data_IF_395179399840
#
_entry.id   IF_395179399840
#
_cell.length_a   1.000
_cell.length_b   1.000
_cell.length_c   1.000
_cell.angle_alpha   90.00
_cell.angle_beta   90.00
_cell.angle_gamma   90.00
#
_symmetry.space_group_name_H-M   'P 1'
#
loop_
_entity.id
_entity.type
_entity.pdbx_description
1 polymer ?
#
# COMPACT_ATOMS: atom_id res chain seq x y z
N UNK A 1 59.32 43.87 7.06
CA UNK A 1 59.62 43.42 5.57
C UNK A 1 59.47 42.08 5.85
N UNK A 2 58.70 41.50 4.57
CA UNK A 2 58.67 40.10 4.25
C UNK A 2 59.48 39.14 4.58
N UNK A 3 59.36 37.64 4.83
CA UNK A 3 59.07 36.91 4.04
C UNK A 3 59.35 35.63 5.32
N UNK A 4 58.67 34.26 5.21
CA UNK A 4 57.82 33.57 3.96
C UNK A 4 57.57 32.43 5.05
N UNK A 5 56.39 31.76 4.24
CA UNK A 5 55.85 30.49 5.11
C UNK A 5 56.44 29.29 4.59
N UNK A 6 56.21 28.44 6.00
CA UNK A 6 56.12 27.02 5.25
C UNK A 6 55.01 26.53 5.47
N UNK A 7 54.08 26.39 4.94
CA UNK A 7 52.77 25.58 5.32
C UNK A 7 53.69 24.05 4.90
N UNK A 8 53.17 23.17 5.71
CA UNK A 8 52.88 21.78 5.69
C UNK A 8 53.30 20.82 6.73
N UNK A 9 52.13 19.99 7.19
CA UNK A 9 50.70 19.38 6.61
C UNK A 9 50.52 18.49 7.48
N UNK A 10 49.50 17.40 7.65
CA UNK A 10 48.68 16.21 7.86
C UNK A 10 48.16 16.26 9.23
N UNK A 11 47.00 15.92 8.90
CA UNK A 11 46.14 14.98 8.56
C UNK A 11 44.60 15.19 8.65
N UNK A 12 43.71 15.37 7.62
CA UNK A 12 42.43 15.08 7.75
C UNK A 12 41.98 13.78 8.12
N UNK A 13 41.35 13.34 9.04
CA UNK A 13 40.89 12.45 9.54
C UNK A 13 39.37 12.27 9.25
N UNK A 14 39.27 12.00 8.01
CA UNK A 14 37.67 12.05 7.34
C UNK A 14 37.21 10.79 8.14
N UNK A 15 36.49 10.71 9.16
CA UNK A 15 35.82 9.76 10.03
C UNK A 15 34.46 9.56 8.85
N UNK A 16 34.77 8.22 8.22
CA UNK A 16 33.68 7.20 7.31
C UNK A 16 32.93 7.16 8.28
N UNK A 17 31.79 7.58 8.38
CA UNK A 17 30.57 7.55 9.25
C UNK A 17 29.42 6.41 8.09
N UNK A 18 30.28 5.13 8.48
CA UNK A 18 29.23 4.04 7.82
C UNK A 18 27.70 3.90 7.88
N UNK A 19 26.97 4.77 7.28
CA UNK A 19 25.84 4.65 7.50
C UNK A 19 25.24 2.97 7.50
N UNK A 20 25.26 2.14 8.38
CA UNK A 20 24.84 1.28 8.52
C UNK A 20 22.86 1.36 8.22
N UNK A 21 22.65 1.17 6.73
CA UNK A 21 20.97 0.80 6.18
C UNK A 21 20.12 0.27 7.29
N UNK A 22 19.86 0.42 8.24
CA UNK A 22 18.45 0.12 8.54
C UNK A 22 17.30 -0.25 7.92
N UNK A 23 16.87 -1.56 8.09
CA UNK A 23 15.75 -1.26 7.02
C UNK A 23 14.23 -1.57 7.65
N UNK A 24 14.22 -0.15 7.06
CA UNK A 24 13.12 0.77 7.67
C UNK A 24 11.78 -0.17 7.06
N UNK A 25 10.98 -0.84 7.60
CA UNK A 25 9.47 -1.65 7.19
C UNK A 25 8.68 -0.51 7.31
N UNK A 26 8.31 0.10 6.37
CA UNK A 26 7.09 1.15 6.37
C UNK A 26 5.89 0.53 6.90
N UNK A 27 5.92 0.94 8.58
CA UNK A 27 4.49 -0.16 8.76
C UNK A 27 3.32 0.85 8.41
N UNK A 28 2.35 0.06 7.92
CA UNK A 28 0.63 -0.05 7.76
C UNK A 28 -0.07 0.28 8.75
N UNK A 29 -1.17 1.76 8.66
CA UNK A 29 -1.91 2.47 9.47
C UNK A 29 -3.00 2.41 9.23
N UNK A 30 -3.48 0.93 9.65
CA UNK A 30 -5.22 1.23 9.61
C UNK A 30 -6.00 0.73 11.06
N UNK A 31 -6.97 2.06 11.06
CA UNK A 31 -7.44 2.23 12.28
C UNK A 31 -8.81 1.37 11.89
N UNK A 32 -9.42 0.36 12.35
CA UNK A 32 -11.14 -0.29 12.13
C UNK A 32 -11.81 0.28 13.98
N UNK A 33 -13.00 1.32 13.19
CA UNK A 33 -13.69 1.13 14.72
C UNK A 33 -12.86 1.71 15.62
N UNK A 34 -11.52 2.66 15.88
CA UNK A 34 -10.68 3.31 16.36
C UNK A 34 -9.85 2.21 17.06
N UNK A 35 -9.78 1.00 16.31
CA UNK A 35 -8.47 0.28 16.87
C UNK A 35 -7.74 -0.30 16.36
N UNK A 36 -6.36 0.23 16.14
CA UNK A 36 -5.41 -0.52 15.93
C UNK A 36 -5.32 -2.08 15.21
N UNK A 37 -4.99 -1.98 13.45
CA UNK A 37 -5.10 -3.48 13.51
C UNK A 37 -3.79 -3.78 12.99
N UNK A 38 -3.36 -5.56 13.30
CA UNK A 38 -1.87 -5.79 13.69
C UNK A 38 -1.81 -6.34 11.17
N UNK A 39 -0.83 -6.12 11.10
CA UNK A 39 -0.37 -7.12 9.69
C UNK A 39 -1.76 -8.04 9.34
N UNK A 40 -1.83 -9.17 10.39
CA UNK A 40 -2.62 -10.19 10.24
C UNK A 40 -3.50 -10.21 9.87
N UNK A 41 -4.21 -8.84 10.71
CA UNK A 41 -5.56 -8.41 10.59
C UNK A 41 -6.41 -7.92 8.99
N UNK A 42 -4.86 -6.70 8.94
CA UNK A 42 -4.98 -6.21 7.85
C UNK A 42 -5.03 -6.90 6.61
N UNK A 43 -4.61 -8.09 6.43
CA UNK A 43 -4.87 -9.12 5.47
C UNK A 43 -6.16 -9.93 5.15
N UNK A 44 -6.52 -10.38 6.30
CA UNK A 44 -7.69 -10.98 6.96
C UNK A 44 -8.77 -10.10 5.75
N UNK A 45 -8.72 -8.36 5.98
CA UNK A 45 -9.50 -7.53 6.10
C UNK A 45 -9.29 -7.50 4.67
N UNK A 46 -8.43 -7.37 4.12
CA UNK A 46 -7.55 -6.68 2.88
C UNK A 46 -8.52 -8.51 1.81
N UNK A 47 -8.70 -9.27 2.32
CA UNK A 47 -8.93 -10.62 1.43
C UNK A 47 -10.48 -10.87 1.23
N UNK A 48 -11.22 -10.47 2.40
CA UNK A 48 -12.73 -9.47 2.52
C UNK A 48 -12.77 -8.80 1.67
N UNK A 49 -12.07 -8.10 1.81
CA UNK A 49 -12.38 -6.59 0.70
C UNK A 49 -11.93 -6.85 -0.66
N UNK A 50 -11.22 -8.70 -1.06
CA UNK A 50 -10.66 -8.40 -2.46
C UNK A 50 -9.75 -7.26 -3.10
N UNK A 51 -9.07 -6.51 -2.01
CA UNK A 51 -8.13 -5.45 -2.33
C UNK A 51 -7.51 -4.84 -1.23
N UNK A 52 -6.14 -4.25 -1.83
CA UNK A 52 -5.63 -3.70 -0.58
C UNK A 52 -6.21 -2.25 -0.33
N UNK A 53 -6.45 -1.98 0.93
CA UNK A 53 -7.00 -1.50 1.67
C UNK A 53 -6.00 -0.19 2.52
N UNK A 54 -5.82 1.32 1.54
CA UNK A 54 -5.42 1.92 2.06
C UNK A 54 -4.76 2.38 3.34
N UNK A 55 -3.52 2.97 4.04
CA UNK A 55 -3.71 3.27 5.39
C UNK A 55 -4.57 4.68 5.49
N UNK A 56 -5.26 4.79 6.45
CA UNK A 56 -6.13 4.98 7.19
C UNK A 56 -7.19 4.46 8.13
N UNK A 57 -8.40 5.01 8.97
CA UNK A 57 -9.31 5.58 9.55
C UNK A 57 -10.39 4.58 9.14
N UNK A 58 -10.81 3.71 9.24
CA UNK A 58 -12.35 2.96 8.82
C UNK A 58 -13.26 3.26 9.38
N UNK A 59 -14.45 3.05 9.50
CA UNK A 59 -15.48 2.21 10.13
C UNK A 59 -16.41 1.26 9.62
N UNK A 60 -16.47 -0.05 10.61
CA UNK A 60 -16.59 -1.18 10.02
C UNK A 60 -18.00 -2.04 10.74
N UNK A 61 -18.86 -2.16 10.42
CA UNK A 61 -20.06 -2.67 11.22
C UNK A 61 -19.69 -4.84 10.84
N UNK A 62 -19.51 -5.05 11.37
CA UNK A 62 -19.10 -6.99 11.62
C UNK A 62 -20.53 -7.03 11.28
N UNK A 63 -21.95 -7.10 12.16
CA UNK A 63 -22.73 -7.87 11.97
C UNK A 63 -23.08 -7.72 10.55
N UNK A 64 -23.36 -6.39 9.69
CA UNK A 64 -23.73 -5.81 8.37
C UNK A 64 -23.13 -5.82 7.28
N UNK A 65 -21.51 -6.08 7.54
CA UNK A 65 -20.68 -5.64 6.78
C UNK A 65 -20.40 -4.40 5.74
N UNK A 66 -20.89 -3.32 6.63
CA UNK A 66 -21.11 -1.97 6.13
C UNK A 66 -19.89 -1.23 6.71
N UNK A 67 -19.20 -0.72 5.59
CA UNK A 67 -17.81 -0.35 5.45
C UNK A 67 -17.87 1.38 4.98
N UNK A 68 -16.69 1.78 5.55
CA UNK A 68 -16.91 3.50 5.14
C UNK A 68 -15.69 4.06 5.58
N UNK A 69 -15.14 5.12 5.24
CA UNK A 69 -13.80 5.81 5.74
C UNK A 69 -13.98 6.87 6.75
N UNK A 70 -13.40 7.33 7.53
CA UNK A 70 -13.37 7.74 9.17
C UNK A 70 -13.93 9.33 8.18
N UNK A 71 -14.73 10.13 8.51
CA UNK A 71 -15.47 11.27 8.42
C UNK A 71 -16.36 11.66 7.34
N UNK A 72 -16.22 10.42 6.78
CA UNK A 72 -17.86 10.18 5.54
C UNK A 72 -19.10 9.58 6.06
N UNK A 73 -20.21 9.94 5.37
CA UNK A 73 -21.16 9.55 5.86
C UNK A 73 -20.96 7.87 5.67
N UNK A 74 -21.50 6.85 6.34
CA UNK A 74 -21.49 5.52 6.26
C UNK A 74 -22.06 5.16 5.04
N UNK A 75 -21.28 5.62 3.61
CA UNK A 75 -21.82 4.96 2.39
C UNK A 75 -21.85 3.27 2.62
N UNK A 76 -23.25 3.39 1.83
CA UNK A 76 -23.69 1.74 2.42
C UNK A 76 -22.77 0.59 1.53
N UNK A 77 -21.76 0.64 1.13
CA UNK A 77 -20.85 0.10 0.94
C UNK A 77 -21.06 -1.80 1.35
N UNK A 78 -20.64 -2.74 1.20
CA UNK A 78 -20.73 -3.65 1.74
C UNK A 78 -18.96 -3.91 1.30
N UNK A 79 -18.08 -3.88 2.74
CA UNK A 79 -16.87 -4.33 2.74
C UNK A 79 -16.70 -5.51 1.15
N UNK A 80 -17.23 -6.88 0.93
CA UNK A 80 -17.22 -7.23 -0.02
C UNK A 80 -17.64 -6.86 -1.39
N UNK A 81 -18.64 -6.16 -1.94
CA UNK A 81 -18.87 -5.42 -2.92
C UNK A 81 -17.67 -5.06 -3.59
N UNK A 82 -16.74 -4.56 -3.52
CA UNK A 82 -15.32 -4.78 -3.97
C UNK A 82 -14.77 -6.15 -5.06
N UNK A 83 -15.16 -7.18 -4.48
CA UNK A 83 -15.14 -8.50 -4.45
C UNK A 83 -16.17 -8.83 -6.20
N UNK A 84 -16.83 -8.38 -5.83
CA UNK A 84 -18.03 -8.36 -6.64
C UNK A 84 -17.96 -7.38 -8.40
N UNK A 85 -17.10 -6.28 -8.25
CA UNK A 85 -17.18 -5.66 -9.00
C UNK A 85 -15.64 -6.24 -9.28
N UNK A 86 -14.65 -6.58 -8.81
CA UNK A 86 -13.58 -7.17 -9.46
C UNK A 86 -13.41 -8.45 -10.20
N UNK A 87 -14.79 -9.19 -10.07
CA UNK A 87 -15.30 -10.15 -10.85
C UNK A 87 -15.89 -9.61 -12.08
N UNK A 88 -16.48 -8.60 -11.97
CA UNK A 88 -17.21 -7.70 -13.23
C UNK A 88 -16.47 -7.11 -13.81
N UNK A 89 -15.65 -7.68 -14.66
CA UNK A 89 -14.26 -7.78 -15.68
C UNK A 89 -15.50 -7.21 -16.97
N UNK A 90 -14.97 -6.10 -17.70
CA UNK A 90 -15.60 -5.99 -18.71
C UNK A 90 -16.43 -6.75 -19.66
N UNK A 91 -17.65 -6.71 -18.91
CA UNK A 91 -18.91 -7.44 -20.64
C UNK A 91 -18.71 -6.84 -21.53
N UNK A 92 -17.95 -7.19 -22.19
CA UNK A 92 -17.03 -6.63 -23.43
C UNK A 92 -15.93 -6.85 -24.20
N UNK A 93 -14.99 -7.47 -23.54
CA UNK A 93 -13.94 -7.78 -23.58
C UNK A 93 -14.44 -9.30 -24.52
N UNK A 94 -14.93 -9.24 -25.69
CA UNK A 94 -15.20 -10.26 -26.28
C UNK A 94 -14.09 -11.31 -26.96
N UNK A 95 -13.63 -12.55 -26.77
CA UNK A 95 -12.13 -13.27 -26.80
C UNK A 95 -11.81 -13.34 -28.10
N UNK A 96 -10.92 -12.67 -28.91
CA UNK A 96 -10.59 -12.65 -30.24
C UNK A 96 -9.80 -14.09 -30.32
N UNK A 97 -10.96 -14.46 -31.39
CA UNK A 97 -10.41 -15.38 -31.92
C UNK A 97 -10.88 -16.81 -31.38
N UNK A 98 -11.99 -16.90 -31.78
CA UNK A 98 -12.77 -18.31 -32.59
C UNK A 98 -12.74 -18.38 -33.85
N UNK A 99 -11.44 -18.49 -34.93
CA UNK A 99 -11.85 -18.07 -36.05
C UNK A 99 -12.25 -19.72 -36.74
N UNK A 100 -13.43 -19.32 -37.19
CA UNK A 100 -14.04 -20.10 -37.61
C UNK A 100 -12.97 -20.53 -39.32
N UNK A 101 -12.40 -21.99 -39.07
CA UNK A 101 -11.74 -22.42 -39.96
C UNK A 101 -12.38 -23.77 -40.64
N UNK A 102 -12.21 -24.07 -41.87
CA UNK A 102 -13.12 -25.54 -42.60
C UNK A 102 -14.30 -25.45 -42.40
N UNK A 103 -15.08 -25.52 -43.63
CA UNK A 103 -15.07 -25.91 -45.00
C UNK A 103 -16.69 -26.47 -45.07
N UNK A 104 -17.19 -26.14 -46.45
CA UNK A 104 -17.04 -26.95 -47.56
C UNK A 104 -17.21 -25.80 -48.73
#
# INVERSE_FOLDING_TARGET
MFRSSTFRAVAQAIALWSAAAVPVYAQRVVIVNGQWMSHAQIDDLERTHCGSIPDGTYLLDFATGAWSGAGEAPERSNIADNCRQSHAGPAGAEPPGRGTSGGE
#
